data_IF_329930590982
#
_entry.id   IF_329930590982
#
_cell.length_a   1.000
_cell.length_b   1.000
_cell.length_c   1.000
_cell.angle_alpha   90.00
_cell.angle_beta   90.00
_cell.angle_gamma   90.00
#
_symmetry.space_group_name_H-M   'P 1'
#
loop_
_entity.id
_entity.type
_entity.pdbx_description
1 polymer ?
#
# COMPACT_ATOMS: atom_id res chain seq x y z
N UNK A 1 2.52 17.22 -5.71
CA UNK A 1 1.44 16.32 -5.42
C UNK A 1 1.38 15.56 -4.79
N UNK A 2 0.17 15.13 -3.82
CA UNK A 2 0.49 13.70 -2.88
C UNK A 2 -1.11 13.40 -2.94
N UNK A 3 -1.18 11.87 -3.07
CA UNK A 3 -2.57 11.49 -2.94
C UNK A 3 -2.42 10.45 -1.96
N UNK A 4 -3.29 10.70 -0.50
CA UNK A 4 -3.55 10.03 0.52
C UNK A 4 -4.68 8.99 0.66
N UNK A 5 -5.25 7.70 0.55
CA UNK A 5 -6.05 6.72 0.92
C UNK A 5 -6.00 5.97 1.79
N UNK A 6 -7.17 5.52 2.40
CA UNK A 6 -7.02 3.83 3.07
C UNK A 6 -7.95 3.48 2.33
N UNK A 7 -7.87 2.13 2.59
CA UNK A 7 -8.78 0.72 2.41
C UNK A 7 -9.13 -0.14 3.97
N UNK A 8 -10.51 0.47 3.98
CA UNK A 8 -10.47 -0.35 5.59
C UNK A 8 -11.01 -2.04 5.09
N UNK A 9 -10.48 -2.66 6.80
CA UNK A 9 -10.48 -3.84 5.95
C UNK A 9 -8.97 -5.01 6.17
N UNK A 10 -9.52 -6.00 6.26
CA UNK A 10 -8.27 -7.02 6.51
C UNK A 10 -6.86 -6.85 5.77
N UNK A 11 -6.18 -6.59 4.97
CA UNK A 11 -4.65 -6.23 4.21
C UNK A 11 -4.47 -7.75 3.60
N UNK A 12 -4.72 -7.94 2.20
CA UNK A 12 -5.00 -8.71 1.41
C UNK A 12 -3.49 -8.60 0.44
N UNK A 13 -3.19 -9.87 -0.05
CA UNK A 13 -2.35 -10.17 -1.02
C UNK A 13 -2.69 -10.74 -2.20
N UNK A 14 -2.34 -10.57 -3.46
CA UNK A 14 -2.87 -10.62 -4.75
C UNK A 14 -2.53 -12.39 -4.57
N UNK A 15 -3.61 -13.02 -4.77
CA UNK A 15 -3.59 -14.69 -4.96
C UNK A 15 -3.37 -15.34 -6.44
N UNK A 16 -2.23 -15.99 -6.45
CA UNK A 16 -2.68 -16.67 -8.43
C UNK A 16 -3.68 -16.70 -8.58
N UNK A 17 -3.38 -16.58 -10.00
CA UNK A 17 -4.57 -17.01 -10.74
C UNK A 17 -4.89 -18.18 -10.69
N UNK A 18 -6.28 -18.94 -10.80
CA UNK A 18 -6.59 -20.25 -10.62
C UNK A 18 -7.29 -20.70 -11.63
N UNK A 19 -7.40 -22.04 -12.25
CA UNK A 19 -8.22 -22.45 -13.83
C UNK A 19 -9.21 -23.19 -13.74
N UNK A 20 -9.90 -22.75 -14.51
CA UNK A 20 -11.09 -23.64 -14.58
C UNK A 20 -11.02 -25.30 -15.06
N UNK A 21 -11.65 -26.28 -15.24
CA UNK A 21 -11.31 -27.34 -15.43
C UNK A 21 -11.06 -27.31 -17.26
N UNK A 22 -11.42 -26.04 -17.84
CA UNK A 22 -11.42 -25.96 -19.10
C UNK A 22 -10.38 -25.21 -19.54
N UNK A 23 -8.85 -25.05 -18.62
CA UNK A 23 -8.18 -24.36 -18.93
C UNK A 23 -8.15 -22.53 -18.78
N UNK A 24 -9.26 -22.33 -18.55
CA UNK A 24 -9.80 -20.42 -18.57
C UNK A 24 -8.83 -19.89 -16.81
N UNK A 25 -7.77 -19.38 -17.00
CA UNK A 25 -7.22 -19.04 -16.06
C UNK A 25 -8.41 -17.63 -15.14
N UNK A 26 -8.28 -17.33 -14.22
CA UNK A 26 -9.08 -16.48 -13.22
C UNK A 26 -8.62 -16.15 -12.28
N UNK A 27 -9.08 -15.24 -11.66
CA UNK A 27 -8.51 -14.37 -10.41
C UNK A 27 -9.64 -14.64 -9.57
N UNK A 28 -9.00 -15.30 -8.18
CA UNK A 28 -9.79 -15.62 -7.12
C UNK A 28 -10.88 -14.51 -7.00
N UNK A 29 -12.49 -14.96 -6.42
CA UNK A 29 -13.29 -14.19 -6.01
C UNK A 29 -12.64 -12.80 -4.80
N UNK A 30 -12.41 -13.43 -3.93
CA UNK A 30 -11.81 -12.62 -2.82
C UNK A 30 -10.52 -11.64 -3.30
N UNK A 31 -9.75 -11.71 -4.22
CA UNK A 31 -8.17 -10.66 -4.55
C UNK A 31 -9.53 -9.77 -5.80
N UNK A 32 -10.17 -10.10 -6.12
CA UNK A 32 -11.61 -9.39 -7.10
C UNK A 32 -12.00 -8.13 -6.45
N UNK A 33 -12.38 -8.61 -5.43
CA UNK A 33 -13.92 -7.61 -4.52
C UNK A 33 -12.17 -6.93 -3.35
N UNK A 34 -11.29 -7.70 -3.21
CA UNK A 34 -10.31 -6.33 -2.22
C UNK A 34 -9.22 -5.32 -3.93
N UNK A 35 -9.49 -5.99 -4.72
CA UNK A 35 -9.07 -5.41 -5.90
C UNK A 35 -10.33 -3.99 -5.94
N UNK A 36 -11.56 -4.23 -5.80
CA UNK A 36 -12.45 -3.50 -5.91
C UNK A 36 -12.12 -2.31 -4.92
N UNK A 37 -12.03 -2.69 -3.93
CA UNK A 37 -12.21 -1.90 -2.47
C UNK A 37 -11.09 -0.70 -2.65
N UNK A 38 -9.61 -1.20 -3.21
CA UNK A 38 -8.96 -0.54 -3.63
C UNK A 38 -9.51 0.77 -4.56
N UNK A 39 -9.83 0.17 -5.47
CA UNK A 39 -9.67 1.48 -6.77
C UNK A 39 -10.88 2.46 -6.12
N UNK A 40 -12.36 1.86 -5.65
CA UNK A 40 -12.98 2.55 -4.92
C UNK A 40 -12.33 3.81 -4.12
N UNK A 41 -11.74 3.30 -3.75
CA UNK A 41 -10.71 4.16 -2.16
C UNK A 41 -10.09 5.15 -2.75
N UNK A 42 -9.38 4.47 -4.01
CA UNK A 42 -8.61 5.20 -5.06
C UNK A 42 -9.27 6.71 -5.57
N UNK A 43 -10.05 6.39 -6.03
CA UNK A 43 -11.08 6.68 -7.17
C UNK A 43 -11.85 8.48 -5.92
N UNK A 44 -12.44 7.57 -4.60
CA UNK A 44 -12.95 8.66 -4.11
C UNK A 44 -12.05 9.72 -3.49
N UNK A 45 -10.57 9.16 -3.08
CA UNK A 45 -9.74 10.48 -2.94
C UNK A 45 -9.53 11.11 -4.06
N UNK A 46 -8.98 10.31 -5.14
CA UNK A 46 -8.61 11.61 -6.55
C UNK A 46 -9.81 12.57 -6.64
N UNK A 47 -11.22 12.32 -6.48
CA UNK A 47 -11.94 13.70 -6.38
C UNK A 47 -12.16 14.58 -5.75
N UNK A 48 -11.75 13.64 -4.53
CA UNK A 48 -12.26 14.69 -3.13
C UNK A 48 -10.40 15.87 -3.06
N UNK A 49 -9.42 15.30 -3.41
CA UNK A 49 -7.94 15.84 -3.43
C UNK A 49 -7.69 16.90 -4.77
N UNK A 50 -8.36 16.51 -6.20
CA UNK A 50 -8.14 17.19 -7.23
C UNK A 50 -6.91 16.34 -8.11
N UNK A 51 -6.96 14.89 -7.47
CA UNK A 51 -5.68 14.19 -8.44
C UNK A 51 -6.25 14.28 -9.69
N UNK A 52 -5.42 14.56 -10.97
CA UNK A 52 -5.54 14.12 -12.28
C UNK A 52 -4.50 12.70 -12.28
N UNK A 53 -5.10 11.56 -13.88
CA UNK A 53 -4.74 10.78 -13.73
C UNK A 53 -3.35 10.63 -14.65
N UNK A 54 -2.17 10.66 -14.41
CA UNK A 54 -0.28 11.15 -15.25
C UNK A 54 0.02 9.85 -15.47
N UNK A 55 0.95 10.51 -16.41
CA UNK A 55 2.15 9.96 -17.29
C UNK A 55 3.21 9.81 -16.49
N UNK A 56 3.55 10.73 -15.25
CA UNK A 56 4.65 11.07 -14.87
C UNK A 56 5.41 10.01 -13.53
N UNK A 57 6.76 10.15 -13.97
CA UNK A 57 7.12 8.42 -12.86
C UNK A 57 6.68 8.77 -11.47
N UNK A 58 6.32 7.74 -10.94
CA UNK A 58 5.30 7.34 -9.65
C UNK A 58 6.09 6.77 -8.48
N UNK A 59 5.90 7.17 -6.86
CA UNK A 59 6.57 6.66 -6.08
C UNK A 59 4.92 6.30 -5.22
N UNK A 60 5.56 5.21 -4.60
CA UNK A 60 3.93 4.35 -3.85
C UNK A 60 4.39 3.71 -2.61
N UNK A 61 4.34 4.06 -1.41
CA UNK A 61 4.39 3.83 0.17
C UNK A 61 3.16 3.07 0.56
N UNK A 62 3.18 2.13 0.84
CA UNK A 62 2.38 1.48 1.11
C UNK A 62 2.37 0.80 2.73
N UNK A 63 1.54 0.94 3.43
CA UNK A 63 1.38 0.29 5.05
C UNK A 63 0.13 -0.48 5.63
N UNK A 64 0.25 -1.80 5.17
CA UNK A 64 -0.41 -2.91 5.70
C UNK A 64 -0.57 -3.15 7.29
N UNK A 65 -1.52 -2.74 7.96
CA UNK A 65 -1.94 -3.17 9.30
C UNK A 65 -2.80 -3.97 9.75
N UNK A 66 -2.04 -4.99 10.50
CA UNK A 66 -3.10 -6.04 10.91
C UNK A 66 -3.21 -6.18 12.60
N UNK A 67 -4.34 -6.98 12.85
CA UNK A 67 -4.51 -7.24 14.03
C UNK A 67 -3.76 -8.15 14.83
N UNK A 68 -3.10 -7.63 16.20
CA UNK A 68 -2.62 -8.29 17.26
C UNK A 68 -3.06 -9.72 17.40
N UNK A 69 -2.67 -10.81 17.11
CA UNK A 69 -3.17 -12.09 17.52
C UNK A 69 -3.72 -12.23 18.65
N UNK A 70 -4.82 -12.68 18.91
CA UNK A 70 -5.42 -12.93 20.23
C UNK A 70 -4.69 -13.60 21.39
N UNK A 71 -4.12 -15.17 20.83
CA UNK A 71 -3.15 -15.68 21.28
C UNK A 71 -1.98 -15.55 21.68
N UNK A 72 -1.03 -14.10 21.28
CA UNK A 72 -0.22 -13.48 22.41
C UNK A 72 -0.06 -13.34 23.72
N UNK A 73 0.70 -13.58 24.22
CA UNK A 73 0.80 -12.82 26.18
C UNK A 73 0.54 -11.37 25.85
N UNK A 74 0.36 -10.68 27.26
CA UNK A 74 -0.05 -9.46 27.20
C UNK A 74 1.22 -9.22 27.03
N UNK A 75 2.59 -9.15 27.38
CA UNK A 75 4.01 -8.58 26.93
C UNK A 75 3.86 -8.58 25.09
N UNK A 76 3.75 -10.12 24.82
CA UNK A 76 3.91 -9.72 23.61
C UNK A 76 3.01 -8.87 22.66
N UNK A 77 1.59 -8.75 23.23
CA UNK A 77 0.79 -7.93 22.55
C UNK A 77 1.04 -6.17 22.22
N UNK A 78 1.95 -6.05 23.87
CA UNK A 78 2.46 -4.77 24.16
C UNK A 78 3.30 -4.34 23.08
N UNK A 79 4.19 -5.19 23.19
CA UNK A 79 5.68 -4.52 21.87
C UNK A 79 5.05 -4.78 20.69
N UNK A 80 4.12 -5.57 19.93
CA UNK A 80 3.48 -5.32 18.69
C UNK A 80 2.76 -3.83 18.53
N UNK A 81 1.84 -3.87 19.54
CA UNK A 81 1.36 -2.39 19.43
C UNK A 81 2.33 -1.24 19.44
N UNK A 82 3.40 -1.45 19.93
CA UNK A 82 4.56 -0.45 20.26
C UNK A 82 5.18 -0.59 19.24
N UNK A 83 5.07 -1.18 18.04
CA UNK A 83 5.98 -1.33 16.84
C UNK A 83 7.79 -2.14 17.01
N UNK A 84 7.29 -2.45 18.33
CA UNK A 84 8.88 -3.16 17.94
C UNK A 84 8.86 -5.03 17.76
N UNK A 85 7.61 -5.38 17.55
CA UNK A 85 7.09 -6.30 16.74
C UNK A 85 6.53 -6.16 15.23
N UNK A 86 7.30 -7.03 14.25
CA UNK A 86 6.42 -6.49 12.84
C UNK A 86 5.55 -8.02 12.34
N UNK A 87 4.22 -8.18 11.69
CA UNK A 87 3.72 -9.66 11.03
C UNK A 87 4.78 -10.00 10.16
N UNK A 88 5.09 -10.97 10.87
CA UNK A 88 6.35 -11.64 9.68
C UNK A 88 5.10 -12.85 8.91
N UNK A 89 3.85 -12.95 9.18
CA UNK A 89 3.20 -14.07 8.62
C UNK A 89 2.79 -12.96 7.06
N UNK A 90 2.24 -14.61 5.99
CA UNK A 90 1.45 -13.94 5.07
C UNK A 90 0.42 -12.79 5.50
N UNK A 91 -0.11 -12.46 4.58
CA UNK A 91 0.35 -11.87 3.37
C UNK A 91 1.79 -11.66 2.88
N UNK A 92 2.59 -11.97 1.81
CA UNK A 92 3.87 -11.40 1.77
C UNK A 92 3.85 -9.61 1.44
N UNK A 93 4.64 -8.77 1.39
CA UNK A 93 4.96 -7.61 1.08
C UNK A 93 4.88 -7.55 -0.33
N UNK A 94 5.36 -8.18 -1.10
CA UNK A 94 5.33 -8.22 -2.57
C UNK A 94 3.79 -8.34 -3.40
N UNK A 95 3.16 -9.31 -2.78
CA UNK A 95 1.69 -9.77 -3.18
C UNK A 95 1.09 -8.69 -2.29
N UNK A 96 1.01 -8.10 -1.50
CA UNK A 96 0.62 -6.65 -1.05
C UNK A 96 0.24 -5.71 -2.45
N UNK A 97 1.63 -5.84 -2.46
CA UNK A 97 2.05 -4.48 -4.08
C UNK A 97 1.24 -4.94 -5.20
N UNK A 98 1.24 -6.52 -5.55
CA UNK A 98 0.58 -6.58 -6.31
C UNK A 98 -0.58 -5.96 -6.98
N UNK A 99 -1.75 -5.79 -5.53
CA UNK A 99 -3.21 -5.50 -5.33
C UNK A 99 -3.18 -3.93 -5.76
N UNK A 100 -2.00 -2.97 -6.32
CA UNK A 100 -2.03 -1.84 -6.62
C UNK A 100 -2.02 -1.90 -8.20
N UNK A 101 -1.76 -3.18 -8.83
CA UNK A 101 -2.63 -2.94 -10.24
C UNK A 101 -4.20 -2.54 -10.49
N UNK A 102 -4.80 -2.67 -9.13
CA UNK A 102 -6.06 -1.95 -9.52
C UNK A 102 -6.20 -0.79 -9.64
N UNK A 103 -5.33 0.00 -9.39
CA UNK A 103 -4.88 1.72 -9.51
C UNK A 103 -4.23 2.16 -10.96
N UNK A 104 -4.12 0.96 -11.85
CA UNK A 104 -3.86 1.57 -13.55
C UNK A 104 -5.34 1.84 -14.13
N UNK A 105 -4.95 2.74 -14.87
CA UNK A 105 -5.79 3.67 -15.65
C UNK A 105 -6.79 5.08 -14.64
N UNK A 106 -6.34 4.34 -13.10
CA UNK A 106 -7.08 5.54 -12.20
C UNK A 106 -6.27 6.96 -11.66
N UNK A 107 -5.29 5.93 -11.26
CA UNK A 107 -4.20 6.79 -10.68
C UNK A 107 -2.97 7.09 -11.63
N UNK A 108 -2.65 6.24 -12.46
CA UNK A 108 -1.63 6.39 -13.03
C UNK A 108 -2.29 5.65 -14.87
N UNK A 109 -1.34 5.84 -15.86
CA UNK A 109 -1.79 4.78 -16.63
C UNK A 109 -1.67 3.74 -16.59
N UNK A 110 -0.16 3.32 -16.36
CA UNK A 110 0.18 2.21 -16.42
C UNK A 110 1.06 2.02 -15.21
N UNK A 111 1.68 0.64 -14.47
CA UNK A 111 2.23 0.50 -13.06
C UNK A 111 3.55 0.36 -13.46
N UNK A 112 4.17 0.54 -14.75
CA UNK A 112 4.91 0.95 -15.45
C UNK A 112 6.38 2.37 -15.20
N UNK A 113 4.42 2.97 -14.23
CA UNK A 113 5.39 4.34 -14.32
C UNK A 113 5.63 3.92 -12.29
N UNK A 114 5.07 3.08 -12.08
CA UNK A 114 5.79 3.31 -10.75
C UNK A 114 7.32 2.56 -10.46
N UNK A 115 8.58 4.04 -10.07
CA UNK A 115 9.85 3.56 -9.97
C UNK A 115 10.12 3.00 -8.78
N UNK A 116 9.23 3.79 -7.77
CA UNK A 116 9.57 3.48 -6.31
C UNK A 116 8.28 3.12 -5.79
N UNK A 117 8.81 1.94 -4.89
CA UNK A 117 7.58 1.07 -4.31
C UNK A 117 7.81 0.61 -3.01
N UNK A 118 7.20 1.21 -1.36
CA UNK A 118 7.69 1.34 -0.59
C UNK A 118 6.26 0.00 0.38
N UNK A 119 6.47 -1.19 0.81
CA UNK A 119 5.71 -1.71 1.20
C UNK A 119 6.19 -1.77 3.03
N UNK A 120 5.21 -1.45 4.21
CA UNK A 120 5.65 -1.73 5.09
C UNK A 120 4.44 -2.80 5.53
N UNK A 121 4.78 -3.54 6.75
CA UNK A 121 3.76 -4.38 7.51
C UNK A 121 3.46 -3.79 8.84
N UNK A 122 2.96 -3.62 9.58
CA UNK A 122 2.57 -3.14 11.44
C UNK A 122 1.56 -3.95 11.74
N UNK A 123 1.45 -4.51 12.90
CA UNK A 123 0.35 -4.18 13.70
C UNK A 123 -0.57 -2.92 14.34
N UNK A 124 -2.19 -3.11 14.27
CA UNK A 124 -2.55 -2.19 14.71
C UNK A 124 -2.40 -1.90 15.94
N UNK A 125 -2.38 -0.53 17.03
CA UNK A 125 -2.60 -0.38 18.19
C UNK A 125 -3.58 0.28 18.99
N UNK A 126 -3.90 0.08 19.69
CA UNK A 126 -5.30 0.70 20.50
C UNK A 126 -6.75 0.66 20.13
N UNK A 127 -6.93 -0.65 19.82
CA UNK A 127 -8.18 -1.21 19.39
C UNK A 127 -8.33 -0.53 17.98
N UNK A 128 -7.88 -0.11 16.96
CA UNK A 128 -7.33 0.30 15.66
C UNK A 128 -7.93 -0.88 15.01
N UNK A 129 -8.71 -0.89 13.96
CA UNK A 129 -9.14 -1.71 12.52
C UNK A 129 -8.10 -2.22 11.50
N UNK A 130 -7.88 -3.29 11.14
CA UNK A 130 -6.76 -3.50 10.51
C UNK A 130 -7.52 -2.60 9.16
N UNK A 131 -6.39 -2.24 8.13
CA UNK A 131 -6.32 -1.14 6.85
C UNK A 131 -5.41 -1.71 6.44
N UNK A 132 -5.12 -0.84 5.04
CA UNK A 132 -4.34 -0.69 4.17
C UNK A 132 -4.47 1.13 3.74
N UNK A 133 -3.05 1.59 4.47
CA UNK A 133 -2.73 3.46 3.90
C UNK A 133 -2.16 3.10 2.70
N UNK A 134 -2.46 3.60 1.46
CA UNK A 134 -1.12 3.83 0.59
C UNK A 134 -1.51 5.45 0.12
N UNK A 135 -0.27 5.92 0.12
CA UNK A 135 0.14 6.98 -0.18
C UNK A 135 1.04 7.17 -1.74
N UNK A 136 0.75 7.81 -2.19
CA UNK A 136 0.96 7.73 -3.99
C UNK A 136 1.61 9.54 -3.98
N UNK A 137 2.45 9.50 -5.02
CA UNK A 137 3.57 11.24 -5.08
C UNK A 137 3.98 10.65 -6.60
N UNK A 138 4.17 11.94 -6.95
CA UNK A 138 5.23 12.22 -7.86
C UNK A 138 6.72 11.81 -7.32
N UNK A 139 7.98 11.12 -8.30
CA UNK A 139 8.55 10.96 -7.97
C UNK A 139 9.73 12.14 -8.35
N UNK A 140 10.31 12.60 -8.20
CA UNK A 140 11.49 13.64 -7.77
C UNK A 140 12.28 13.02 -8.52
N UNK A 141 12.89 14.52 -9.42
CA UNK A 141 14.17 14.08 -9.88
C UNK A 141 15.30 14.15 -9.08
N UNK A 142 16.69 13.18 -8.93
CA UNK A 142 17.94 12.94 -9.30
C UNK A 142 18.36 14.33 -8.25
N UNK A 143 18.11 15.22 -9.20
CA UNK A 143 18.38 16.55 -9.05
C UNK A 143 17.75 17.11 -7.93
N UNK A 144 16.74 17.03 -7.88
CA UNK A 144 15.89 17.61 -6.82
C UNK A 144 16.22 16.55 -5.46
N UNK A 145 15.88 15.76 -5.37
CA UNK A 145 16.46 14.85 -4.61
C UNK A 145 17.75 15.11 -3.89
N UNK A 146 18.69 14.91 -4.56
CA UNK A 146 20.22 15.80 -4.61
C UNK A 146 20.23 17.63 -3.90
N UNK A 147 19.63 18.17 -4.17
CA UNK A 147 19.15 19.52 -3.70
C UNK A 147 18.69 19.48 -2.29
N UNK A 148 17.41 18.97 -2.04
CA UNK A 148 16.80 18.39 -0.64
C UNK A 148 17.73 17.96 0.17
N UNK A 149 18.61 17.00 -0.14
CA UNK A 149 19.31 16.03 0.88
C UNK A 149 20.47 17.56 1.45
N UNK A 150 20.70 18.23 0.23
CA UNK A 150 21.41 19.35 0.77
C UNK A 150 21.54 20.53 1.49
N UNK A 151 20.14 21.21 1.50
CA UNK A 151 19.77 21.90 2.13
C UNK A 151 19.35 21.32 3.36
N UNK A 152 19.12 20.47 3.97
CA UNK A 152 18.69 19.42 5.24
C UNK A 152 20.07 19.44 5.90
N UNK A 153 21.28 19.03 5.27
CA UNK A 153 22.43 19.39 6.20
C UNK A 153 22.58 20.47 6.32
N UNK A 154 22.56 21.53 5.44
CA UNK A 154 22.88 22.47 6.13
C UNK A 154 22.28 23.65 7.10
N UNK A 155 21.24 22.73 7.71
CA UNK A 155 20.30 23.08 8.70
C UNK A 155 20.47 22.76 10.23
N UNK A 156 21.32 21.77 9.71
CA UNK A 156 21.80 20.80 11.09
C UNK A 156 22.85 21.24 11.91
N UNK A 157 23.55 22.56 10.80
CA UNK A 157 25.64 22.81 11.45
C UNK A 157 24.68 23.97 11.83
#
# INVERSE_FOLDING_TARGET
ETLLFRVNGMPQGKARPRFTRQGRAYTPKKTRDYEADIKAAALKAAMLQGWLKTDQPMRVHVCAWFPVPKSYSKKKRAACEAGDIYPTKKPDADNIAKCLDALNGVIWHDDAQVVECIVRKRYCSGGEQPHLNVFVGYMPTFREMKAAALASAGKAA
#
